data_IF_715592831108
#
_entry.id   IF_715592831108
#
_cell.length_a   1.000
_cell.length_b   1.000
_cell.length_c   1.000
_cell.angle_alpha   90.00
_cell.angle_beta   90.00
_cell.angle_gamma   90.00
#
_symmetry.space_group_name_H-M   'P 1'
#
loop_
_entity.id
_entity.type
_entity.pdbx_description
1 polymer ?
#
# COMPACT_ATOMS: atom_id res chain seq x y z
N UNK A 1 10.51 2.86 0.24
CA UNK A 1 8.42 2.76 0.34
C UNK A 1 8.01 4.04 -0.30
N UNK A 2 7.19 4.20 -1.47
CA UNK A 2 6.48 5.36 -1.77
C UNK A 2 4.81 4.73 -1.90
N UNK A 3 4.21 6.05 -2.06
CA UNK A 3 3.06 5.93 -2.21
C UNK A 3 2.62 6.99 -3.27
N UNK A 4 1.84 6.64 -4.43
CA UNK A 4 1.29 7.46 -5.29
C UNK A 4 0.14 7.18 -6.22
N UNK A 5 -0.21 7.81 -7.12
CA UNK A 5 -1.45 7.62 -7.85
C UNK A 5 -0.64 6.40 -9.42
N UNK A 6 -1.71 6.65 -10.27
CA UNK A 6 -1.40 5.47 -11.78
C UNK A 6 -0.41 6.94 -12.46
N UNK A 7 -0.20 7.91 -12.08
CA UNK A 7 0.87 8.78 -12.98
C UNK A 7 1.67 8.95 -12.65
N UNK A 8 1.94 8.62 -11.20
CA UNK A 8 3.70 8.32 -10.60
C UNK A 8 3.55 6.90 -11.09
N UNK A 9 2.77 6.32 -11.28
CA UNK A 9 3.27 4.23 -11.67
C UNK A 9 3.88 4.60 -13.22
N UNK A 10 3.19 5.26 -14.27
CA UNK A 10 3.30 5.42 -15.49
C UNK A 10 4.38 6.06 -16.01
N UNK A 11 5.36 6.79 -14.95
CA UNK A 11 6.60 7.53 -15.12
C UNK A 11 7.46 7.14 -14.82
N UNK A 12 8.37 5.97 -16.08
CA UNK A 12 9.19 4.99 -15.55
C UNK A 12 10.64 5.44 -15.00
N UNK A 13 10.67 7.49 -15.36
CA UNK A 13 12.35 7.87 -15.44
C UNK A 13 12.28 8.27 -13.66
N UNK A 14 10.77 8.60 -12.92
CA UNK A 14 10.99 8.93 -11.88
C UNK A 14 10.95 7.73 -10.97
N UNK A 15 10.05 6.89 -11.24
CA UNK A 15 10.62 5.51 -10.51
C UNK A 15 11.83 5.30 -10.67
N UNK A 16 12.86 5.54 -11.69
CA UNK A 16 14.23 5.01 -11.63
C UNK A 16 15.27 5.63 -10.90
N UNK A 17 14.53 7.34 -11.23
CA UNK A 17 15.84 7.68 -10.07
C UNK A 17 15.34 8.20 -8.84
N UNK A 18 13.65 7.30 -8.43
CA UNK A 18 13.63 6.85 -7.01
C UNK A 18 14.08 5.54 -6.89
N UNK A 19 15.10 4.66 -7.28
CA UNK A 19 15.38 3.29 -7.06
C UNK A 19 13.99 2.25 -7.31
N UNK A 20 12.72 2.58 -7.68
CA UNK A 20 11.50 1.29 -7.46
C UNK A 20 11.83 0.33 -8.32
N UNK A 21 12.22 -0.75 -7.85
CA UNK A 21 12.24 -1.99 -8.33
C UNK A 21 11.24 -2.81 -8.05
N UNK A 22 10.08 -2.20 -7.71
CA UNK A 22 8.82 -3.19 -7.26
C UNK A 22 7.74 -1.87 -7.44
N UNK A 23 6.51 -2.71 -8.13
CA UNK A 23 4.87 -2.27 -8.20
C UNK A 23 3.98 -2.40 -7.59
N UNK A 24 3.48 -2.36 -6.36
CA UNK A 24 2.08 -2.33 -6.00
C UNK A 24 1.01 -2.07 -6.73
N UNK A 25 0.39 -2.75 -7.31
CA UNK A 25 -0.60 -2.10 -8.18
C UNK A 25 -2.29 -2.11 -7.38
N UNK A 26 -2.76 -1.54 -6.56
CA UNK A 26 -4.14 -1.83 -5.41
C UNK A 26 -4.88 -1.52 -6.50
N UNK A 27 -5.22 -1.10 -7.51
CA UNK A 27 -6.25 -1.12 -9.06
C UNK A 27 -6.73 -2.20 -9.65
N UNK A 28 -5.61 -2.95 -9.75
CA UNK A 28 -5.45 -3.86 -10.62
C UNK A 28 -5.92 -4.05 -12.23
N UNK A 29 -6.08 -4.53 -13.02
CA UNK A 29 -6.69 -4.16 -14.13
C UNK A 29 -7.38 -2.96 -14.62
N UNK A 30 -8.20 -2.16 -13.68
CA UNK A 30 -8.62 -0.88 -13.93
C UNK A 30 -7.28 0.03 -14.23
N UNK A 31 -5.91 0.08 -14.02
CA UNK A 31 -4.73 0.57 -14.20
C UNK A 31 -3.74 -0.54 -14.53
N UNK A 32 -2.99 -0.17 -16.00
CA UNK A 32 -2.45 -1.36 -16.59
C UNK A 32 -0.69 -1.38 -15.79
N UNK A 33 -0.52 -2.54 -15.75
CA UNK A 33 1.07 -2.44 -14.87
C UNK A 33 2.16 -1.82 -16.31
N UNK A 34 2.36 -0.53 -16.11
CA UNK A 34 3.18 0.04 -17.36
C UNK A 34 4.18 -0.29 -17.62
N UNK A 35 5.35 -0.86 -16.74
CA UNK A 35 6.57 -0.97 -16.81
C UNK A 35 6.96 -2.72 -17.20
N UNK A 36 6.23 -3.27 -16.94
CA UNK A 36 6.48 -4.95 -16.40
C UNK A 36 7.76 -5.63 -16.93
N UNK A 37 8.53 -4.86 -18.19
CA UNK A 37 9.75 -5.72 -18.69
C UNK A 37 10.87 -4.83 -18.09
N UNK A 38 10.59 -4.07 -16.82
CA UNK A 38 11.83 -3.35 -16.15
C UNK A 38 11.38 -3.54 -14.55
N UNK A 39 9.99 -3.41 -13.64
CA UNK A 39 9.85 -4.00 -13.06
C UNK A 39 9.00 -4.99 -12.19
N UNK A 40 9.30 -5.58 -11.18
CA UNK A 40 8.27 -6.79 -10.61
C UNK A 40 7.22 -6.15 -9.56
N UNK A 41 5.83 -6.54 -10.56
CA UNK A 41 4.61 -6.03 -9.72
C UNK A 41 3.90 -7.27 -9.38
N UNK A 42 2.72 -6.61 -8.12
CA UNK A 42 1.73 -7.16 -7.38
C UNK A 42 0.63 -6.90 -7.81
N UNK A 43 0.03 -7.40 -8.45
CA UNK A 43 -1.33 -6.33 -8.81
C UNK A 43 -2.61 -6.97 -8.12
N UNK A 44 -3.36 -6.33 -7.89
CA UNK A 44 -4.58 -6.37 -6.63
C UNK A 44 -5.91 -5.82 -6.87
N UNK A 45 -6.83 -6.53 -7.38
CA UNK A 45 -8.03 -6.14 -7.94
C UNK A 45 -8.98 -5.43 -6.89
N UNK A 46 -8.17 -4.59 -6.21
CA UNK A 46 -9.42 -3.76 -4.88
C UNK A 46 -9.97 -2.49 -5.42
N UNK A 47 -11.59 -2.49 -5.28
CA UNK A 47 -12.20 -1.80 -5.27
C UNK A 47 -12.38 -0.75 -4.42
N UNK A 48 -12.52 0.77 -4.94
CA UNK A 48 -12.79 2.32 -3.88
C UNK A 48 -13.66 2.16 -3.39
N UNK A 49 -14.22 0.90 -2.75
CA UNK A 49 -15.87 1.02 -1.95
C UNK A 49 -15.52 0.36 -0.48
N UNK A 50 -16.36 0.79 0.21
CA UNK A 50 -16.30 1.01 1.77
C UNK A 50 -16.41 -1.03 1.68
N UNK A 51 -17.47 -1.88 0.66
CA UNK A 51 -17.55 -3.26 1.05
C UNK A 51 -16.34 -3.98 0.80
N UNK A 52 -15.28 -3.49 -0.10
CA UNK A 52 -14.17 -4.15 -0.59
C UNK A 52 -13.10 -4.22 0.57
N UNK A 53 -12.55 -5.81 0.50
CA UNK A 53 -12.13 -6.13 1.97
C UNK A 53 -10.11 -6.28 1.61
N UNK A 54 -9.87 -5.50 2.61
CA UNK A 54 -8.37 -5.89 3.28
C UNK A 54 -7.99 -7.36 3.85
N UNK A 55 -8.40 -8.38 3.35
CA UNK A 55 -8.18 -9.52 4.15
C UNK A 55 -6.60 -10.17 4.21
N UNK A 56 -6.92 -10.66 5.34
CA UNK A 56 -5.21 -11.13 5.67
C UNK A 56 -4.66 -11.57 4.27
N UNK A 57 -4.90 -12.25 3.49
CA UNK A 57 -4.48 -12.37 2.42
C UNK A 57 -3.99 -11.59 1.50
N UNK A 58 -4.31 -10.33 1.46
CA UNK A 58 -3.84 -9.21 0.46
C UNK A 58 -3.25 -8.83 1.67
N UNK A 59 -3.10 -8.55 2.65
CA UNK A 59 -2.20 -7.88 3.59
C UNK A 59 -1.04 -8.79 3.86
N UNK A 60 -1.34 -10.15 4.10
CA UNK A 60 -0.08 -10.82 4.22
C UNK A 60 0.83 -10.62 2.65
N UNK A 61 0.35 -10.78 1.44
CA UNK A 61 0.82 -10.85 -0.22
C UNK A 61 1.70 -9.49 -0.20
N UNK A 62 0.79 -8.22 0.00
CA UNK A 62 1.63 -6.98 0.30
C UNK A 62 2.63 -6.87 1.39
N UNK A 63 2.59 -7.53 2.47
CA UNK A 63 3.23 -7.75 3.44
C UNK A 63 4.66 -7.81 3.01
N UNK A 64 4.79 -9.43 2.63
CA UNK A 64 5.82 -10.19 2.11
C UNK A 64 6.42 -9.49 0.75
N UNK A 65 5.81 -9.16 -0.45
CA UNK A 65 6.20 -8.81 -1.79
C UNK A 65 7.25 -7.19 -0.89
N UNK A 66 6.60 -6.34 -0.91
CA UNK A 66 7.53 -5.25 0.21
C UNK A 66 8.39 -5.24 1.03
N UNK A 67 8.43 -6.39 1.86
CA UNK A 67 9.77 -6.92 2.61
C UNK A 67 10.76 -7.29 1.66
N UNK A 68 10.19 -8.53 0.50
CA UNK A 68 11.56 -8.89 -0.07
C UNK A 68 11.81 -7.85 -0.80
N UNK A 69 11.30 -7.05 -1.53
CA UNK A 69 12.38 -5.96 -2.08
C UNK A 69 13.03 -4.93 -1.09
N UNK A 70 12.68 -4.70 -0.13
CA UNK A 70 13.41 -3.80 0.85
C UNK A 70 14.45 -4.94 1.03
N UNK A 71 14.75 -5.84 1.55
CA UNK A 71 15.47 -6.52 1.90
C UNK A 71 16.56 -6.57 1.10
N UNK A 72 16.08 -7.04 -0.24
CA UNK A 72 16.92 -6.61 -1.66
C UNK A 72 17.79 -5.73 -1.71
N UNK A 73 17.22 -4.88 -0.97
CA UNK A 73 17.95 -3.23 -1.37
C UNK A 73 17.06 -2.65 -2.35
N UNK A 74 16.10 -2.84 -3.03
CA UNK A 74 15.54 -2.10 -3.89
C UNK A 74 14.32 -0.94 -2.86
N UNK A 75 13.46 -0.83 -3.87
CA UNK A 75 12.25 0.18 -3.47
C UNK A 75 10.84 -0.20 -3.96
N UNK A 76 10.05 0.17 -3.35
CA UNK A 76 8.78 -0.38 -3.69
C UNK A 76 7.73 0.69 -3.85
N UNK A 77 6.86 1.15 -5.15
CA UNK A 77 5.76 2.23 -5.07
C UNK A 77 3.90 1.63 -4.70
N UNK A 78 4.09 1.79 -4.13
CA UNK A 78 2.48 1.13 -3.77
C UNK A 78 1.38 2.35 -4.31
N UNK A 79 0.80 1.89 -5.35
CA UNK A 79 0.19 3.09 -6.17
C UNK A 79 -1.59 2.25 -5.80
N UNK A 80 -2.55 3.35 -6.44
CA UNK A 80 -3.97 3.12 -7.30
C UNK A 80 -4.20 4.37 -8.08
N UNK A 81 -5.69 4.17 -8.22
CA UNK A 81 -5.74 5.28 -9.19
C UNK A 81 -5.49 7.09 -8.67
N UNK A 82 -5.81 7.31 -7.65
CA UNK A 82 -5.32 8.83 -7.43
C UNK A 82 -4.19 8.80 -6.25
N UNK A 83 -4.29 7.59 -5.27
CA UNK A 83 -3.51 7.46 -4.70
C UNK A 83 -3.61 8.26 -3.18
N UNK A 84 -4.79 7.91 -3.13
CA UNK A 84 -5.41 8.66 -2.12
C UNK A 84 -6.23 7.44 -0.79
N UNK A 85 -6.81 6.58 -1.38
CA UNK A 85 -7.73 5.70 -0.30
C UNK A 85 -6.79 4.21 -0.12
N UNK A 86 -7.37 3.47 -1.89
CA UNK A 86 -6.75 1.90 -1.46
C UNK A 86 -5.35 1.46 -1.34
N UNK A 87 -4.26 2.54 -2.28
CA UNK A 87 -3.24 2.81 -1.84
C UNK A 87 -2.74 3.10 -0.30
N UNK A 88 -2.71 3.95 0.17
CA UNK A 88 -3.15 4.19 1.33
C UNK A 88 -3.07 3.59 2.32
N UNK A 89 -4.43 2.93 2.26
CA UNK A 89 -4.81 1.95 3.53
C UNK A 89 -3.72 0.63 3.44
N UNK A 90 -3.36 -0.05 2.18
CA UNK A 90 -2.09 -1.05 1.97
C UNK A 90 -1.08 -0.44 2.53
N UNK A 91 -0.88 0.70 2.15
CA UNK A 91 0.56 0.93 2.70
C UNK A 91 0.34 1.18 4.41
N UNK A 92 -0.95 1.84 5.56
CA UNK A 92 -1.63 1.39 6.63
C UNK A 92 -1.06 0.52 7.01
N UNK A 93 -1.74 -0.62 6.54
CA UNK A 93 -1.64 -1.90 6.71
C UNK A 93 -0.51 -2.38 7.29
N UNK A 94 0.23 -2.62 5.81
CA UNK A 94 1.76 -2.88 6.33
C UNK A 94 2.68 -2.24 7.03
N UNK A 95 2.52 -0.73 7.84
CA UNK A 95 3.71 -0.09 8.19
C UNK A 95 2.42 -0.87 10.11
N UNK A 96 1.13 -1.36 10.44
CA UNK A 96 0.61 -1.58 11.40
C UNK A 96 1.51 -3.37 11.32
N UNK A 97 1.23 -4.57 10.27
CA UNK A 97 1.69 -5.66 10.47
C UNK A 97 3.19 -5.86 10.50
N UNK A 98 4.30 -5.25 9.98
CA UNK A 98 5.57 -5.21 9.66
C UNK A 98 5.98 -4.20 10.35
N UNK A 99 5.78 -3.26 10.84
CA UNK A 99 6.45 -2.04 11.54
C UNK A 99 6.00 -2.07 13.20
N UNK A 100 4.88 -2.79 13.26
CA UNK A 100 4.22 -2.50 14.35
C UNK A 100 3.76 -1.16 15.29
N UNK A 101 3.19 -0.15 14.16
CA UNK A 101 2.98 1.05 14.54
C UNK A 101 1.30 1.31 14.78
N UNK A 102 0.71 1.36 15.30
CA UNK A 102 -0.39 1.62 15.70
C UNK A 102 -1.59 2.47 14.48
N UNK A 103 -2.45 2.07 14.00
CA UNK A 103 -3.41 3.00 13.03
C UNK A 103 -2.86 4.76 12.85
N UNK A 104 -3.60 5.36 14.24
CA UNK A 104 -3.15 6.75 14.06
C UNK A 104 -1.78 7.34 13.85
N UNK A 105 -0.80 6.18 14.24
CA UNK A 105 0.63 6.08 13.98
C UNK A 105 0.82 6.29 12.31
N UNK A 106 0.63 5.21 12.31
CA UNK A 106 0.72 4.72 10.10
C UNK A 106 0.15 5.53 9.64
N UNK A 107 -1.28 6.03 9.91
CA UNK A 107 -1.82 7.18 9.10
C UNK A 107 -1.56 8.39 9.06
N UNK A 108 -0.65 8.72 10.16
CA UNK A 108 0.16 10.14 10.13
C UNK A 108 1.39 9.80 9.24
N UNK A 109 2.15 8.98 9.60
CA UNK A 109 3.41 8.71 8.55
C UNK A 109 3.08 8.28 7.30
N UNK A 110 2.24 8.21 7.03
CA UNK A 110 1.70 8.03 5.13
C UNK A 110 1.37 9.13 4.61
N UNK A 111 0.05 10.17 5.56
CA UNK A 111 -0.14 11.67 5.45
C UNK A 111 1.57 12.68 5.46
N UNK A 112 2.47 12.36 5.81
CA UNK A 112 3.84 13.18 6.02
C UNK A 112 4.08 12.97 4.85
N UNK A 113 4.60 11.74 3.92
CA UNK A 113 4.60 11.88 2.61
C UNK A 113 2.99 11.88 1.35
N UNK A 114 2.27 11.77 1.63
CA UNK A 114 0.78 11.88 0.82
C UNK A 114 -0.09 12.51 1.58
N UNK A 115 0.06 14.27 1.86
CA UNK A 115 -0.81 14.51 2.47
C UNK A 115 -2.76 14.54 2.36
N UNK A 116 -2.53 13.80 0.69
CA UNK A 116 -4.29 13.13 0.49
C UNK A 116 -4.07 12.12 0.71
N UNK A 117 -3.59 11.18 1.72
CA UNK A 117 -3.96 9.96 1.89
C UNK A 117 -5.20 10.09 3.21
N UNK A 118 -5.68 8.92 2.38
CA UNK A 118 -7.75 9.24 3.23
C UNK A 118 -8.15 7.87 2.97
N UNK A 119 -8.01 6.53 2.76
CA UNK A 119 -8.61 5.41 3.04
C UNK A 119 -9.89 5.57 3.14
N UNK A 120 -10.75 5.01 2.31
CA UNK A 120 -12.37 4.73 2.72
C UNK A 120 -12.61 4.42 3.88
N UNK A 121 -13.87 5.04 4.08
CA UNK A 121 -14.35 4.76 5.35
C UNK A 121 -14.73 3.36 5.69
N UNK A 122 -15.19 1.83 4.82
CA UNK A 122 -14.83 1.02 5.11
C UNK A 122 -12.98 0.48 5.73
N UNK A 123 -12.24 0.84 4.52
CA UNK A 123 -10.85 0.59 4.87
C UNK A 123 -10.68 1.06 6.29
N UNK A 124 -10.92 2.55 6.81
CA UNK A 124 -10.71 2.67 8.07
C UNK A 124 -11.32 1.90 8.89
N UNK A 125 -12.22 1.31 9.03
CA UNK A 125 -13.03 0.28 10.15
C UNK A 125 -12.12 -0.48 10.13
N UNK A 126 -11.74 -1.44 9.12
CA UNK A 126 -11.16 -2.66 8.58
C UNK A 126 -9.38 -2.55 9.56
N UNK A 127 -9.10 -1.35 9.27
CA UNK A 127 -7.36 -1.12 9.82
C UNK A 127 -7.82 -0.89 11.40
N UNK A 128 -8.32 -0.23 11.74
CA UNK A 128 -8.73 -0.69 13.32
C UNK A 128 -9.34 -1.34 13.82
N UNK A 129 -9.85 -2.44 12.82
CA UNK A 129 -10.05 -4.31 13.48
C UNK A 129 -9.20 -4.74 13.55
N UNK A 130 -7.74 -4.43 12.50
CA UNK A 130 -6.49 -5.13 11.93
C UNK A 130 -5.59 -4.39 13.28
N UNK A 131 -6.17 -3.68 14.06
CA UNK A 131 -5.06 -2.62 15.29
C UNK A 131 -5.29 -3.47 16.46
N UNK A 132 -7.09 -4.07 16.78
CA UNK A 132 -7.48 -4.72 17.68
C UNK A 132 -6.49 -6.34 17.50
N UNK A 133 -6.84 -6.83 16.62
CA UNK A 133 -6.12 -8.14 16.19
C UNK A 133 -4.85 -8.16 17.09
N UNK A 134 -4.21 -6.64 16.59
CA UNK A 134 -2.87 -7.17 16.39
C UNK A 134 -2.23 -6.71 17.80
N UNK A 135 -2.84 -5.91 18.90
CA UNK A 135 -3.03 -5.70 20.37
C UNK A 135 -4.28 -6.73 20.79
N UNK A 136 -4.01 -7.56 21.24
CA UNK A 136 -5.12 -8.78 22.26
C UNK A 136 -4.92 -7.42 23.41
N UNK A 137 -5.67 -7.19 24.11
CA UNK A 137 -5.95 -6.19 25.08
C UNK A 137 -4.87 -6.77 26.32
N UNK A 138 -4.10 -5.85 26.35
CA UNK A 138 -3.29 -5.84 27.78
C UNK A 138 -4.16 -5.44 29.13
N UNK A 139 -4.56 -6.51 29.43
CA UNK A 139 -5.73 -6.67 30.74
C UNK A 139 -5.56 -5.72 31.81
#
# INVERSE_FOLDING_TARGET
LYVGSQDAAADLPLLQSRGVTHVVNAAGASVPEFHWSSLSYLSLPLLDLPECALSDAVIGAVGDFVEGALSSGGAVLIHCNAGVSRSSALAIAFLMTRRGAGYQEALSRVRSVRAAACPNEGFRRQLRDLERRLKPDQN
#
